data_IF_303456344492
#
_entry.id   IF_303456344492
#
_cell.length_a   1.000
_cell.length_b   1.000
_cell.length_c   1.000
_cell.angle_alpha   90.00
_cell.angle_beta   90.00
_cell.angle_gamma   90.00
#
_symmetry.space_group_name_H-M   'P 1'
#
loop_
_entity.id
_entity.type
_entity.pdbx_description
1 polymer ?
#
# COMPACT_ATOMS: atom_id res chain seq x y z
N UNK A 1 28.60 31.39 25.22
CA UNK A 1 28.59 30.29 25.13
C UNK A 1 27.67 29.89 25.59
N UNK A 2 26.13 29.52 24.37
CA UNK A 2 24.82 28.59 25.06
C UNK A 2 25.25 27.05 25.04
N UNK A 3 24.63 26.84 25.70
CA UNK A 3 24.79 24.93 26.10
C UNK A 3 24.30 24.05 25.00
N UNK A 4 25.09 23.00 24.74
CA UNK A 4 23.90 21.67 23.45
C UNK A 4 23.08 21.28 24.16
N UNK A 5 22.38 21.86 23.07
CA UNK A 5 20.90 20.95 23.10
C UNK A 5 20.97 19.65 23.05
N UNK A 6 20.93 18.27 24.02
CA UNK A 6 20.83 16.82 23.54
C UNK A 6 19.58 16.66 23.22
N UNK A 7 19.46 16.59 22.27
CA UNK A 7 17.95 15.82 21.60
C UNK A 7 17.61 14.61 22.50
N UNK A 8 16.61 14.88 23.14
CA UNK A 8 15.67 13.67 23.74
C UNK A 8 14.46 13.79 23.42
N UNK A 9 14.58 13.40 21.95
CA UNK A 9 13.16 13.86 21.46
C UNK A 9 12.35 12.21 20.25
N UNK A 10 12.95 11.50 20.62
CA UNK A 10 12.87 10.36 19.26
C UNK A 10 12.12 8.72 19.71
N UNK A 11 12.21 8.52 21.32
CA UNK A 11 11.67 7.44 21.96
C UNK A 11 9.68 7.65 22.15
N UNK A 12 9.72 9.10 21.93
CA UNK A 12 8.62 9.20 22.67
C UNK A 12 6.75 8.89 21.79
N UNK A 13 7.12 8.97 20.16
CA UNK A 13 6.13 8.00 19.23
C UNK A 13 6.28 6.96 19.18
N UNK A 14 6.87 6.19 19.18
CA UNK A 14 6.75 4.61 19.57
C UNK A 14 6.21 4.17 20.90
N UNK A 15 6.35 4.48 21.52
CA UNK A 15 5.60 4.30 23.03
C UNK A 15 4.35 4.81 23.07
N UNK A 16 3.93 5.67 22.52
CA UNK A 16 2.54 6.44 22.53
C UNK A 16 1.84 5.10 21.56
N UNK A 17 2.64 5.21 20.55
CA UNK A 17 1.74 3.79 19.36
C UNK A 17 1.37 2.31 20.18
N UNK A 18 2.61 1.97 20.75
CA UNK A 18 2.40 0.75 21.85
C UNK A 18 1.49 1.02 22.63
N UNK A 19 1.38 2.19 23.46
CA UNK A 19 0.35 1.66 24.47
C UNK A 19 -1.30 2.21 23.73
N UNK A 20 -1.45 2.72 22.99
CA UNK A 20 -2.79 3.03 22.33
C UNK A 20 -3.14 1.55 21.76
N UNK A 21 -1.86 0.82 21.10
CA UNK A 21 -2.81 -0.59 20.97
C UNK A 21 -2.84 -1.20 21.67
N UNK A 22 -2.11 -1.39 22.32
CA UNK A 22 -2.50 -2.04 24.16
C UNK A 22 -3.84 -1.49 24.83
N UNK A 23 -4.02 -0.33 24.80
CA UNK A 23 -5.53 0.18 25.21
C UNK A 23 -6.73 -0.09 24.46
N UNK A 24 -6.31 0.12 23.29
CA UNK A 24 -7.10 -0.83 22.04
C UNK A 24 -7.40 -1.90 21.98
N UNK A 25 -6.56 -2.73 22.34
CA UNK A 25 -7.26 -4.24 22.59
C UNK A 25 -7.43 -4.94 23.69
N UNK A 26 -7.58 -3.77 24.86
CA UNK A 26 -8.25 -3.74 25.81
C UNK A 26 -9.75 -3.13 25.93
N UNK A 27 -10.32 -2.68 24.73
CA UNK A 27 -11.55 -2.63 23.91
C UNK A 27 -12.04 -0.80 23.94
N UNK A 28 -10.80 -0.15 24.00
CA UNK A 28 -10.93 1.51 23.97
C UNK A 28 -10.85 1.42 22.91
N UNK A 29 -12.14 2.27 22.06
CA UNK A 29 -12.56 2.43 21.02
C UNK A 29 -11.48 4.10 20.41
N UNK A 30 -11.67 4.75 21.78
CA UNK A 30 -10.87 5.67 21.38
C UNK A 30 -9.71 6.18 21.42
N UNK A 31 -8.72 4.79 21.73
CA UNK A 31 -7.30 4.44 21.74
C UNK A 31 -7.30 3.60 20.48
N UNK A 32 -8.14 3.28 19.71
CA UNK A 32 -8.24 2.42 18.55
C UNK A 32 -8.01 3.64 17.50
N UNK A 33 -8.94 4.50 17.39
CA UNK A 33 -8.87 6.11 16.91
C UNK A 33 -8.31 6.56 16.43
N UNK A 34 -7.30 7.27 17.87
CA UNK A 34 -6.07 7.84 17.93
C UNK A 34 -4.98 7.28 17.37
N UNK A 35 -4.63 5.34 17.49
CA UNK A 35 -3.61 4.93 16.98
C UNK A 35 -3.89 5.07 15.49
N UNK A 36 -5.15 5.20 14.93
CA UNK A 36 -5.67 5.08 13.49
C UNK A 36 -4.79 6.54 12.45
N UNK A 37 -5.42 7.29 13.38
CA UNK A 37 -5.28 8.79 13.15
C UNK A 37 -3.86 9.23 12.88
N UNK A 38 -3.18 8.90 14.00
CA UNK A 38 -1.36 8.83 13.75
C UNK A 38 -1.00 8.14 12.63
N UNK A 39 -1.67 7.59 11.63
CA UNK A 39 -1.31 6.89 10.23
C UNK A 39 -1.97 7.52 9.32
N UNK A 40 -2.92 8.27 9.58
CA UNK A 40 -3.65 8.65 8.45
C UNK A 40 -2.90 9.77 7.49
N UNK A 41 -1.88 10.65 7.59
CA UNK A 41 -1.23 11.21 6.55
C UNK A 41 -0.49 10.31 5.94
N UNK A 42 0.02 9.01 7.17
CA UNK A 42 1.29 8.40 6.39
C UNK A 42 0.53 7.38 4.92
N UNK A 43 -1.20 6.62 5.20
CA UNK A 43 -1.53 6.36 4.29
C UNK A 43 -2.26 7.00 3.08
N UNK A 44 -2.58 7.96 3.15
CA UNK A 44 -2.86 9.47 2.40
C UNK A 44 -1.63 9.23 1.18
N UNK A 45 -0.30 9.54 1.55
CA UNK A 45 0.76 9.36 0.79
C UNK A 45 0.63 8.26 0.20
N UNK A 46 0.58 7.20 0.63
CA UNK A 46 0.69 5.81 0.23
C UNK A 46 -0.01 5.92 -0.97
N UNK A 47 -1.62 6.04 -0.66
CA UNK A 47 -2.92 5.94 -2.06
C UNK A 47 -2.45 7.08 -2.82
N UNK A 48 -1.53 8.58 -2.85
CA UNK A 48 -1.24 9.50 -3.50
C UNK A 48 -0.41 9.07 -4.34
N UNK A 49 0.80 7.91 -3.79
CA UNK A 49 1.86 7.58 -4.78
C UNK A 49 1.76 6.40 -5.65
N UNK A 50 0.45 5.74 -5.17
CA UNK A 50 -0.52 5.08 -6.51
C UNK A 50 -1.57 5.52 -7.86
N UNK A 51 -1.97 7.09 -7.29
CA UNK A 51 -2.27 7.29 -8.47
C UNK A 51 -1.92 8.25 -8.73
N UNK A 52 -1.99 8.25 -10.61
CA UNK A 52 -1.33 9.04 -11.79
C UNK A 52 -2.53 10.51 -11.59
N UNK A 53 -2.43 11.76 -11.77
CA UNK A 53 -2.80 12.59 -11.90
C UNK A 53 -4.10 13.22 -12.34
N UNK A 54 -4.50 12.09 -13.46
CA UNK A 54 -6.01 12.21 -13.77
C UNK A 54 -7.14 11.20 -12.67
N UNK A 55 -6.07 10.27 -12.10
CA UNK A 55 -7.14 9.60 -10.98
C UNK A 55 -7.02 10.48 -10.00
N UNK A 56 -5.92 10.88 -9.30
CA UNK A 56 -6.26 11.64 -8.18
C UNK A 56 -7.33 12.70 -7.97
N UNK A 57 -8.13 13.38 -9.04
CA UNK A 57 -8.81 13.98 -9.34
C UNK A 57 -10.22 13.55 -9.51
N UNK A 58 -10.49 11.91 -9.21
CA UNK A 58 -11.77 11.33 -8.84
C UNK A 58 -11.55 10.11 -8.25
N UNK A 59 -10.47 10.04 -7.47
CA UNK A 59 -10.48 9.08 -6.42
C UNK A 59 -9.81 9.92 -5.42
N UNK A 60 -10.76 10.29 -4.12
CA UNK A 60 -10.21 11.06 -3.36
C UNK A 60 -9.42 10.12 -2.26
N UNK A 61 -7.87 10.17 -1.88
CA UNK A 61 -7.18 9.73 -0.84
C UNK A 61 -7.75 9.62 0.12
N UNK A 62 -8.07 10.43 1.35
CA UNK A 62 -9.04 11.12 2.30
C UNK A 62 -9.99 9.83 2.09
N UNK A 63 -11.26 9.45 1.00
CA UNK A 63 -11.77 8.73 1.14
C UNK A 63 -11.65 7.18 1.34
N UNK A 64 -10.83 7.03 0.42
CA UNK A 64 -9.73 6.06 0.37
C UNK A 64 -9.54 5.42 1.94
N UNK A 65 -8.99 6.04 2.50
CA UNK A 65 -8.13 6.15 4.11
C UNK A 65 -9.60 5.90 5.06
N UNK A 66 -11.01 7.06 5.21
CA UNK A 66 -11.58 6.46 5.53
C UNK A 66 -12.56 5.24 5.61
N UNK A 67 -12.54 4.76 4.29
CA UNK A 67 -13.42 3.49 4.34
C UNK A 67 -12.06 2.57 4.90
N UNK A 68 -11.33 2.64 4.79
CA UNK A 68 -9.65 1.53 5.28
C UNK A 68 -9.87 1.92 6.83
N UNK A 69 -10.43 3.06 7.41
CA UNK A 69 -10.63 3.25 9.12
C UNK A 69 -11.77 2.13 9.54
N UNK A 70 -12.91 2.49 8.19
CA UNK A 70 -13.96 1.90 8.85
C UNK A 70 -13.81 0.34 8.94
N UNK A 71 -13.19 -0.10 7.97
CA UNK A 71 -13.03 -1.64 7.87
C UNK A 71 -12.13 -2.23 9.06
N UNK A 72 -10.65 -1.61 9.17
CA UNK A 72 -10.26 -1.23 10.03
C UNK A 72 -11.01 -1.79 12.09
N UNK A 73 -11.61 -0.71 11.98
CA UNK A 73 -12.72 -0.52 13.58
C UNK A 73 -13.55 -1.93 13.23
N UNK A 74 -13.84 -2.24 12.06
CA UNK A 74 -14.91 -3.34 12.47
C UNK A 74 -14.17 -4.89 12.79
N UNK A 75 -12.88 -4.77 11.83
CA UNK A 75 -12.10 -5.81 11.73
C UNK A 75 -10.95 -6.45 12.94
N UNK A 76 -11.22 -5.44 13.65
CA UNK A 76 -10.10 -4.95 14.61
C UNK A 76 -10.74 -6.23 16.05
N UNK A 77 -11.65 -6.47 16.00
CA UNK A 77 -12.02 -7.92 17.12
C UNK A 77 -10.92 -8.69 16.73
N UNK A 78 -10.79 -9.28 15.49
CA UNK A 78 -10.23 -10.40 14.91
C UNK A 78 -8.94 -10.31 14.68
N UNK A 79 -7.99 -8.75 14.55
CA UNK A 79 -7.09 -8.69 14.43
C UNK A 79 -6.12 -9.21 15.93
N UNK A 80 -4.66 -9.83 15.90
CA UNK A 80 -3.99 -10.54 16.57
C UNK A 80 -2.61 -9.96 16.70
N UNK A 81 -1.80 -8.83 15.58
CA UNK A 81 -0.42 -8.11 16.16
C UNK A 81 -0.16 -7.94 17.46
N UNK A 82 0.75 -7.92 17.76
CA UNK A 82 1.27 -7.36 19.28
C UNK A 82 1.68 -5.58 18.94
N UNK A 83 2.55 -5.81 17.88
CA UNK A 83 3.34 -4.83 17.55
C UNK A 83 2.58 -3.62 16.90
N UNK A 84 3.07 -2.17 17.18
CA UNK A 84 2.57 -0.68 15.66
C UNK A 84 3.04 -1.10 14.81
N UNK A 85 4.38 -1.86 14.52
CA UNK A 85 4.18 -2.39 13.03
C UNK A 85 3.47 -3.47 12.26
N UNK A 86 3.44 -4.08 13.37
CA UNK A 86 2.13 -4.87 12.80
C UNK A 86 1.26 -4.28 12.22
N UNK A 87 0.46 -3.62 13.40
CA UNK A 87 -0.75 -2.80 13.11
C UNK A 87 -0.88 -1.93 11.85
N UNK A 88 -0.06 -1.13 11.58
CA UNK A 88 0.52 -0.78 10.51
C UNK A 88 0.55 -1.37 9.34
N UNK A 89 0.94 -2.64 8.95
CA UNK A 89 1.03 -3.52 8.12
C UNK A 89 -0.13 -4.21 7.64
N UNK A 90 -1.04 -4.14 8.72
CA UNK A 90 -2.31 -4.64 8.75
C UNK A 90 -3.04 -3.52 8.07
N UNK A 91 -3.32 -2.64 8.33
CA UNK A 91 -3.85 -1.00 8.20
C UNK A 91 -3.39 -0.89 6.45
N UNK A 92 -2.19 -1.21 5.75
CA UNK A 92 -1.47 -1.48 4.55
C UNK A 92 -2.45 -2.22 4.19
N UNK A 93 -2.59 -3.27 4.40
CA UNK A 93 -3.33 -4.58 3.63
C UNK A 93 -4.93 -4.31 3.52
N UNK A 94 -5.85 -3.70 4.42
CA UNK A 94 -6.92 -2.49 3.95
C UNK A 94 -6.88 -2.06 3.20
N UNK A 95 -5.52 -1.35 3.28
CA UNK A 95 -6.05 0.41 2.43
C UNK A 95 -5.92 -0.09 0.82
N UNK A 96 -4.52 -1.07 0.37
CA UNK A 96 -4.80 -1.68 -0.46
C UNK A 96 -6.12 -2.26 -1.31
N UNK A 97 -6.32 -3.35 -0.85
CA UNK A 97 -8.14 -3.59 -0.98
C UNK A 97 -8.67 -2.33 -1.44
N UNK A 98 -9.15 -1.46 -0.57
CA UNK A 98 -10.06 -0.52 -0.65
C UNK A 98 -9.34 0.33 -2.14
N UNK A 99 -8.36 0.40 -1.97
CA UNK A 99 -7.39 1.20 -3.47
C UNK A 99 -8.18 0.22 -4.70
N UNK A 100 -7.94 -1.09 -4.76
CA UNK A 100 -7.96 -1.90 -5.69
C UNK A 100 -9.66 -1.74 -6.18
N UNK A 101 -10.84 -1.44 -4.96
CA UNK A 101 -11.89 -1.71 -5.37
C UNK A 101 -12.09 -0.13 -5.97
N UNK A 102 -11.57 0.65 -5.48
CA UNK A 102 -11.99 2.40 -6.28
C UNK A 102 -11.59 1.99 -7.41
N UNK A 103 -10.39 1.74 -8.19
CA UNK A 103 -9.74 2.07 -9.17
C UNK A 103 -10.68 0.64 -9.70
N UNK A 104 -10.72 -0.32 -9.71
CA UNK A 104 -12.13 -0.94 -10.51
C UNK A 104 -13.12 -0.60 -10.65
N UNK A 105 -13.58 0.62 -9.60
CA UNK A 105 -15.05 1.14 -10.13
C UNK A 105 -14.76 1.84 -10.88
N UNK A 106 -13.55 2.68 -10.38
CA UNK A 106 -13.38 3.78 -12.01
C UNK A 106 -13.64 3.54 -12.89
N UNK A 107 -12.33 2.26 -13.32
CA UNK A 107 -12.24 1.64 -14.32
C UNK A 107 -13.50 1.33 -15.08
N UNK A 108 -14.46 0.63 -14.12
CA UNK A 108 -16.10 -0.02 -14.89
C UNK A 108 -16.77 1.31 -15.18
N UNK A 109 -16.75 2.51 -14.33
CA UNK A 109 -17.61 3.56 -14.58
C UNK A 109 -17.34 4.38 -15.70
N UNK A 110 -15.51 4.66 -15.67
CA UNK A 110 -15.36 5.14 -17.50
C UNK A 110 -15.58 4.53 -18.33
N UNK A 111 -15.36 2.97 -18.26
CA UNK A 111 -15.63 1.87 -19.57
C UNK A 111 -17.49 2.34 -19.90
N UNK A 112 -18.44 2.66 -19.02
CA UNK A 112 -19.77 3.06 -19.21
C UNK A 112 -19.49 4.34 -19.73
N UNK A 113 -19.05 5.44 -19.29
CA UNK A 113 -18.47 6.88 -19.53
C UNK A 113 -18.27 6.39 -20.81
N UNK A 114 -17.01 6.09 -21.44
CA UNK A 114 -16.85 5.71 -23.07
C UNK A 114 -17.77 5.48 -24.01
N UNK A 115 -18.24 4.52 -23.49
CA UNK A 115 -19.45 3.98 -24.55
C UNK A 115 -20.84 4.42 -24.93
N UNK A 116 -20.75 6.16 -23.91
CA UNK A 116 -21.93 6.98 -24.04
C UNK A 116 -20.65 8.02 -25.03
N UNK A 117 -19.86 8.90 -24.60
CA UNK A 117 -18.83 9.60 -24.65
C UNK A 117 -17.90 9.15 -26.16
N UNK A 118 -18.28 9.00 -27.39
CA UNK A 118 -17.22 9.04 -28.62
C UNK A 118 -17.40 9.92 -29.09
N UNK A 119 -16.42 11.21 -28.13
CA UNK A 119 -16.04 12.52 -28.89
C UNK A 119 -14.78 12.54 -28.77
N UNK A 120 -13.57 12.57 -29.53
CA UNK A 120 -12.27 12.83 -30.19
C UNK A 120 -11.75 13.89 -28.96
N UNK A 121 -10.39 13.61 -29.18
CA UNK A 121 -8.92 13.98 -28.87
C UNK A 121 -8.66 14.56 -27.68
N UNK A 122 -7.48 13.98 -26.90
CA UNK A 122 -6.38 14.43 -26.75
C UNK A 122 -5.62 13.89 -25.78
N UNK A 123 -4.01 13.64 -26.53
CA UNK A 123 -3.09 13.24 -25.34
C UNK A 123 -2.57 14.81 -24.99
N UNK A 124 -2.11 14.59 -23.89
CA UNK A 124 -0.97 15.91 -23.03
C UNK A 124 -0.08 14.99 -22.54
N UNK A 125 0.94 14.32 -23.03
CA UNK A 125 2.17 14.68 -22.91
C UNK A 125 2.56 15.29 -21.92
N UNK A 126 2.79 15.04 -20.37
CA UNK A 126 3.13 16.26 -19.61
C UNK A 126 3.13 15.91 -18.04
N UNK A 127 4.14 15.66 -17.47
CA UNK A 127 4.48 15.60 -16.15
C UNK A 127 5.04 14.82 -15.08
N UNK A 128 6.03 14.61 -15.31
CA UNK A 128 7.21 13.95 -14.91
C UNK A 128 7.02 14.33 -13.42
N UNK A 129 6.72 13.56 -12.19
CA UNK A 129 7.55 13.38 -11.06
C UNK A 129 6.97 11.62 -10.52
N UNK A 130 8.00 10.97 -10.44
CA UNK A 130 7.90 9.66 -10.40
C UNK A 130 7.79 9.40 -8.94
N UNK A 131 7.31 8.93 -8.27
CA UNK A 131 6.82 8.96 -6.82
C UNK A 131 7.60 7.77 -6.66
N UNK A 132 9.05 7.75 -7.25
CA UNK A 132 10.18 6.74 -6.80
C UNK A 132 10.68 7.17 -5.31
N UNK A 133 9.65 7.06 -4.13
CA UNK A 133 10.17 6.63 -2.87
C UNK A 133 9.89 6.03 -1.63
N UNK A 134 8.16 5.11 -1.87
CA UNK A 134 7.85 4.47 -1.35
C UNK A 134 7.68 3.31 -1.00
N UNK A 135 7.76 2.54 -2.40
CA UNK A 135 7.92 0.98 -2.57
C UNK A 135 8.98 0.82 -1.46
N UNK A 136 10.63 1.06 -1.77
CA UNK A 136 11.49 0.70 -1.06
C UNK A 136 11.63 0.46 0.12
N UNK A 137 10.13 0.68 0.70
CA UNK A 137 9.64 0.46 2.59
C UNK A 137 8.71 -0.52 2.17
N UNK A 138 8.06 -0.93 1.26
CA UNK A 138 7.03 -2.25 1.39
C UNK A 138 7.62 -3.66 1.69
N UNK A 139 9.04 -3.59 1.88
CA UNK A 139 9.55 -4.69 2.14
C UNK A 139 10.31 -4.48 3.77
N UNK A 140 9.43 -3.82 4.00
CA UNK A 140 9.86 -3.64 6.03
C UNK A 140 8.81 -3.54 6.61
N UNK A 141 7.54 -4.60 6.19
CA UNK A 141 6.56 -4.57 6.85
C UNK A 141 6.16 -5.95 7.50
N UNK A 142 6.72 -6.35 8.93
CA UNK A 142 7.36 -7.10 9.54
C UNK A 142 8.02 -7.95 10.12
N UNK A 143 9.64 -7.39 10.37
CA UNK A 143 10.45 -8.24 10.31
C UNK A 143 10.90 -7.62 12.06
N UNK A 144 10.17 -8.56 12.92
CA UNK A 144 11.01 -8.40 14.59
C UNK A 144 12.84 -8.45 14.38
N UNK A 145 13.97 -7.64 15.32
CA UNK A 145 14.44 -7.43 14.94
C UNK A 145 15.33 -8.59 15.74
N UNK A 146 15.18 -9.99 14.67
CA UNK A 146 16.37 -11.03 15.06
C UNK A 146 16.84 -11.86 14.02
N UNK A 147 17.89 -11.58 13.86
CA UNK A 147 19.30 -12.66 13.19
C UNK A 147 19.08 -12.57 11.65
N UNK A 148 20.42 -12.21 10.84
CA UNK A 148 20.59 -12.46 9.12
C UNK A 148 20.43 -13.46 8.82
N UNK A 149 19.78 -14.66 9.31
CA UNK A 149 19.25 -15.70 8.88
C UNK A 149 17.62 -15.70 8.55
N UNK A 150 17.20 -14.91 8.88
CA UNK A 150 15.79 -14.66 8.44
C UNK A 150 15.48 -13.94 7.61
N UNK A 151 16.31 -13.08 7.20
CA UNK A 151 16.67 -12.47 5.98
C UNK A 151 16.97 -12.98 5.03
N UNK A 152 18.09 -13.89 5.15
CA UNK A 152 17.81 -14.86 3.81
C UNK A 152 17.12 -15.77 3.43
N UNK A 153 16.30 -16.07 3.81
CA UNK A 153 14.97 -17.20 4.12
C UNK A 153 13.50 -16.76 3.77
N UNK A 154 13.50 -15.32 3.89
CA UNK A 154 12.45 -14.47 3.22
C UNK A 154 12.82 -13.86 2.05
N UNK A 155 13.83 -13.74 1.88
CA UNK A 155 14.43 -13.06 0.48
C UNK A 155 14.21 -14.39 -0.51
N UNK A 156 14.25 -16.01 -0.46
CA UNK A 156 14.99 -16.83 -1.03
C UNK A 156 12.80 -17.35 -1.61
N UNK A 157 12.49 -16.88 -0.31
CA UNK A 157 10.70 -17.29 0.10
C UNK A 157 10.14 -16.05 -1.53
N UNK A 158 10.49 -15.13 -1.41
CA UNK A 158 10.13 -13.94 -2.05
C UNK A 158 10.74 -14.22 -3.60
N UNK A 159 11.76 -14.92 -3.34
CA UNK A 159 12.56 -14.57 -4.84
C UNK A 159 11.37 -16.21 -5.52
N UNK A 160 10.92 -17.44 -5.19
CA UNK A 160 10.07 -18.24 -5.16
C UNK A 160 8.80 -17.80 -5.85
N UNK A 161 8.31 -17.00 -5.28
CA UNK A 161 6.91 -16.51 -5.01
C UNK A 161 6.78 -15.34 -6.53
N UNK A 162 7.78 -14.87 -6.61
CA UNK A 162 8.22 -13.69 -7.77
C UNK A 162 8.33 -14.63 -9.06
N UNK A 163 9.06 -15.43 -9.25
CA UNK A 163 9.13 -16.85 -10.42
C UNK A 163 7.77 -17.67 -10.64
N UNK A 164 7.18 -17.28 -9.83
CA UNK A 164 5.49 -18.26 -10.04
C UNK A 164 4.15 -17.35 -10.33
N UNK A 165 5.00 -15.93 -10.11
CA UNK A 165 4.26 -14.82 -10.89
C UNK A 165 3.61 -15.16 -12.72
N UNK A 166 2.76 -15.26 -12.72
CA UNK A 166 2.43 -14.68 -14.08
C UNK A 166 2.92 -13.69 -15.45
N UNK A 167 3.23 -14.25 -15.97
CA UNK A 167 4.45 -13.50 -17.13
C UNK A 167 3.91 -12.06 -16.78
N UNK A 168 2.98 -11.73 -17.41
CA UNK A 168 1.95 -10.08 -17.13
C UNK A 168 2.14 -9.27 -15.62
N UNK A 169 2.07 -10.22 -14.57
CA UNK A 169 2.07 -9.49 -13.43
C UNK A 169 3.87 -9.61 -12.92
N UNK A 170 4.77 -10.33 -13.21
CA UNK A 170 6.09 -10.26 -12.93
C UNK A 170 6.12 -8.90 -14.32
N UNK A 171 5.76 -8.83 -15.03
CA UNK A 171 6.36 -7.42 -16.09
C UNK A 171 5.88 -6.29 -15.14
N UNK A 172 4.87 -6.17 -15.14
CA UNK A 172 4.09 -5.00 -14.63
C UNK A 172 5.30 -4.61 -13.28
N UNK A 173 5.43 -5.34 -12.75
CA UNK A 173 6.53 -5.57 -11.17
C UNK A 173 7.31 -5.09 -11.76
N UNK A 174 8.37 -5.21 -12.92
CA UNK A 174 9.62 -5.15 -13.46
C UNK A 174 9.31 -3.90 -13.91
N UNK A 175 8.89 -3.89 -14.64
CA UNK A 175 8.43 -2.18 -15.15
C UNK A 175 8.50 -1.20 -14.26
N UNK A 176 7.39 -1.20 -13.46
CA UNK A 176 7.46 -0.60 -12.02
C UNK A 176 8.33 0.03 -10.99
N UNK A 177 9.15 -1.42 -11.01
CA UNK A 177 10.12 -1.39 -9.51
C UNK A 177 11.57 -1.52 -10.25
N UNK A 178 11.88 -1.98 -11.19
CA UNK A 178 13.37 -1.95 -11.71
C UNK A 178 13.51 -0.68 -12.76
N UNK A 179 12.51 -0.58 -13.67
CA UNK A 179 12.52 0.64 -14.52
C UNK A 179 11.84 1.80 -13.89
N UNK A 180 11.43 2.00 -12.75
CA UNK A 180 11.00 3.11 -12.66
C UNK A 180 9.65 4.02 -13.31
N UNK A 181 9.06 3.36 -14.41
CA UNK A 181 8.46 4.01 -15.29
C UNK A 181 6.64 4.05 -14.46
N UNK A 182 5.94 4.81 -15.12
CA UNK A 182 4.38 5.43 -14.37
C UNK A 182 3.54 4.54 -15.27
N UNK A 183 2.32 4.35 -15.09
CA UNK A 183 1.78 3.37 -15.40
C UNK A 183 0.75 3.82 -16.74
N UNK A 184 1.06 4.67 -17.19
CA UNK A 184 0.92 5.61 -18.57
C UNK A 184 2.13 4.93 -19.53
N UNK A 185 3.57 5.00 -19.23
CA UNK A 185 4.02 4.47 -19.97
C UNK A 185 4.51 3.36 -19.82
N UNK A 186 4.41 2.59 -18.65
CA UNK A 186 4.03 0.65 -18.77
C UNK A 186 3.10 0.16 -20.03
N UNK A 187 1.58 1.09 -19.82
CA UNK A 187 0.55 1.02 -20.61
C UNK A 187 1.07 1.17 -22.05
N UNK A 188 1.75 1.74 -22.58
CA UNK A 188 2.57 1.93 -24.05
C UNK A 188 3.34 0.78 -24.39
N UNK A 189 4.08 0.36 -22.85
CA UNK A 189 4.95 -0.67 -23.56
C UNK A 189 4.46 -2.06 -23.44
N UNK A 190 3.36 -2.81 -22.43
CA UNK A 190 2.11 -4.06 -22.62
C UNK A 190 1.00 -3.30 -23.44
N UNK A 191 0.89 -2.45 -24.33
CA UNK A 191 -0.20 -2.69 -25.21
C UNK A 191 -1.62 -2.88 -24.20
N UNK A 192 -1.05 -1.94 -23.54
CA UNK A 192 -2.82 -1.96 -22.61
C UNK A 192 -3.12 -0.59 -21.73
N UNK A 193 -4.48 -0.32 -21.67
CA UNK A 193 -4.35 1.15 -21.56
C UNK A 193 -4.24 1.37 -19.77
N UNK A 194 -3.55 2.32 -19.79
CA UNK A 194 -2.89 2.63 -18.29
C UNK A 194 -3.76 2.10 -17.18
N UNK A 195 -4.85 2.15 -17.03
CA UNK A 195 -6.22 1.92 -16.52
C UNK A 195 -5.77 0.35 -16.04
N UNK A 196 -5.89 -0.61 -17.13
CA UNK A 196 -6.00 -1.92 -17.12
C UNK A 196 -4.19 -1.74 -16.48
N UNK A 197 -3.36 -1.83 -16.83
CA UNK A 197 -2.03 -2.12 -15.87
C UNK A 197 -1.97 -1.48 -14.89
N UNK A 198 -2.55 -0.73 -14.41
CA UNK A 198 -2.68 -0.35 -12.88
C UNK A 198 -3.57 -1.31 -12.10
N UNK A 199 -4.29 -1.52 -12.90
CA UNK A 199 -5.71 -2.81 -12.26
C UNK A 199 -4.44 -4.39 -12.13
N UNK A 200 -3.60 -4.55 -13.27
CA UNK A 200 -2.71 -5.62 -13.08
C UNK A 200 -1.50 -5.72 -11.94
N UNK A 201 -1.45 -4.31 -12.01
CA UNK A 201 -0.37 -3.96 -10.86
C UNK A 201 -1.00 -4.18 -9.38
N UNK A 202 -2.38 -3.81 -9.47
CA UNK A 202 -2.77 -3.88 -8.00
C UNK A 202 -3.01 -5.78 -7.72
N UNK A 203 -3.23 -6.48 -8.22
CA UNK A 203 -3.65 -7.52 -8.65
C UNK A 203 -2.45 -8.30 -8.25
N UNK A 204 -0.99 -7.90 -8.85
CA UNK A 204 -0.19 -8.32 -8.79
C UNK A 204 0.34 -8.45 -7.36
N UNK A 205 0.54 -7.41 -6.66
CA UNK A 205 0.61 -6.26 -5.53
C UNK A 205 -0.02 -7.79 -4.20
N UNK A 206 -1.37 -7.77 -4.52
CA UNK A 206 -2.58 -8.62 -3.27
C UNK A 206 -2.14 -9.84 -3.86
N UNK A 207 -1.64 -10.62 -5.27
CA UNK A 207 -1.63 -11.88 -5.25
C UNK A 207 -0.24 -12.73 -4.63
N UNK A 208 0.95 -11.57 -4.86
CA UNK A 208 2.00 -11.70 -3.86
C UNK A 208 1.97 -11.40 -2.36
N UNK A 209 1.09 -10.66 -1.98
CA UNK A 209 0.41 -10.78 -0.37
C UNK A 209 -0.39 -12.00 0.19
N UNK A 210 -1.88 -12.40 -0.94
CA UNK A 210 -2.18 -13.87 -0.06
C UNK A 210 -1.18 -14.62 -0.43
N UNK A 211 -0.13 -15.30 -1.34
CA UNK A 211 0.42 -16.19 -1.56
C UNK A 211 1.69 -16.08 -0.11
N UNK A 212 2.12 -14.59 0.42
CA UNK A 212 2.88 -14.91 1.08
C UNK A 212 2.61 -14.83 3.01
N UNK A 213 1.45 -14.88 3.31
CA UNK A 213 0.18 -14.93 4.01
C UNK A 213 0.07 -16.79 4.30
N UNK A 214 -0.81 -17.31 3.34
CA UNK A 214 -0.77 -18.62 2.83
C UNK A 214 0.52 -19.45 3.40
N UNK A 215 1.79 -19.24 2.89
CA UNK A 215 3.07 -19.98 3.66
C UNK A 215 3.62 -20.09 4.80
N UNK A 216 3.01 -18.25 5.40
CA UNK A 216 3.30 -18.21 6.77
C UNK A 216 2.95 -18.59 8.46
N UNK A 217 1.57 -19.42 7.43
CA UNK A 217 0.66 -20.09 8.62
C UNK A 217 0.75 -21.78 8.81
N UNK A 218 1.96 -22.21 7.86
CA UNK A 218 2.01 -23.18 7.70
C UNK A 218 2.91 -24.02 8.23
N UNK A 219 3.83 -23.19 9.32
CA UNK A 219 4.70 -24.13 10.09
C UNK A 219 4.67 -23.27 11.84
N UNK A 220 3.28 -24.16 12.54
CA UNK A 220 3.38 -23.84 13.78
C UNK A 220 2.86 -25.24 14.49
#
# INVERSE_FOLDING_TARGET
>A
MPPPYRILMTSHSGALTADLLNDARRGSEASLGRLMQLHANYLKLVVASQLDDRLRTRVSSSDVVQETFYEAHRDFPAFRGATPEEFLGWLRRILMNNLLRAVEQHVKTAKRDIRREVSIDRVPTGGERSATGLAGRLADGGDSPSKPLHRFENAERLSRMLAELPDDYREVLRLRHEECLDFATIGERMERSSGAVRMLWLRSIKRLRDRYGEEGTGEA
#
